data_IF_319156612298
#
_entry.id   IF_319156612298
#
_cell.length_a   1.000
_cell.length_b   1.000
_cell.length_c   1.000
_cell.angle_alpha   90.00
_cell.angle_beta   90.00
_cell.angle_gamma   90.00
#
_symmetry.space_group_name_H-M   'P 1'
#
loop_
_entity.id
_entity.type
_entity.pdbx_description
1 polymer ?
#
# COMPACT_ATOMS: atom_id res chain seq x y z
N UNK A 1 -33.67 41.79 -33.39
CA UNK A 1 -32.68 41.46 -32.03
C UNK A 1 -33.25 40.57 -31.41
N UNK A 2 -33.86 39.73 -32.17
CA UNK A 2 -34.71 38.28 -30.78
C UNK A 2 -34.01 36.89 -31.83
N UNK A 3 -33.14 36.90 -32.14
CA UNK A 3 -32.55 35.82 -32.77
C UNK A 3 -31.34 35.15 -31.98
N UNK A 4 -30.90 36.22 -31.60
CA UNK A 4 -29.24 35.97 -30.40
C UNK A 4 -29.56 35.27 -29.34
N UNK A 5 -30.62 36.38 -28.54
CA UNK A 5 -30.92 35.77 -26.96
C UNK A 5 -31.71 34.13 -27.47
N UNK A 6 -31.99 33.56 -28.54
CA UNK A 6 -32.58 32.16 -28.38
C UNK A 6 -31.45 30.84 -28.36
N UNK A 7 -30.35 31.43 -29.08
CA UNK A 7 -28.81 31.02 -29.22
C UNK A 7 -28.15 30.68 -27.37
N UNK A 8 -27.95 32.10 -26.75
CA UNK A 8 -27.89 31.43 -25.36
C UNK A 8 -28.34 30.97 -24.61
N UNK A 9 -29.92 31.15 -24.71
CA UNK A 9 -30.63 30.27 -23.86
C UNK A 9 -30.86 28.38 -23.93
N UNK A 10 -30.52 27.88 -25.37
CA UNK A 10 -30.14 26.73 -26.30
C UNK A 10 -28.75 26.06 -25.52
N UNK A 11 -27.70 27.39 -25.86
CA UNK A 11 -26.14 26.46 -25.25
C UNK A 11 -26.43 26.88 -23.45
N UNK A 12 -26.69 27.27 -22.94
CA UNK A 12 -27.15 27.17 -21.32
C UNK A 12 -27.74 26.12 -21.19
N UNK A 13 -29.02 24.92 -21.95
CA UNK A 13 -29.54 24.24 -21.67
C UNK A 13 -28.77 23.02 -21.92
N UNK A 14 -27.56 23.17 -22.53
CA UNK A 14 -26.60 22.09 -22.98
C UNK A 14 -25.86 21.67 -21.70
N UNK A 15 -25.39 23.24 -21.32
CA UNK A 15 -24.34 23.03 -19.78
C UNK A 15 -25.32 22.28 -18.97
N UNK A 16 -26.44 21.65 -18.78
CA UNK A 16 -27.42 21.27 -17.42
C UNK A 16 -26.75 19.92 -17.56
N UNK A 17 -27.26 18.92 -18.90
CA UNK A 17 -26.99 17.88 -19.15
C UNK A 17 -25.64 17.01 -18.77
N UNK A 18 -24.60 17.57 -17.90
CA UNK A 18 -23.57 17.27 -17.72
C UNK A 18 -23.68 16.94 -16.22
N UNK A 19 -24.39 17.39 -15.87
CA UNK A 19 -24.74 16.27 -14.61
C UNK A 19 -24.75 15.12 -14.27
N UNK A 20 -25.43 14.62 -15.01
CA UNK A 20 -25.52 12.56 -15.03
C UNK A 20 -24.38 11.72 -15.77
N UNK A 21 -23.30 12.87 -15.89
CA UNK A 21 -21.93 12.36 -16.72
C UNK A 21 -21.20 11.71 -15.30
N UNK A 22 -21.20 12.07 -14.28
CA UNK A 22 -20.24 11.76 -12.73
C UNK A 22 -20.26 10.54 -12.82
N UNK A 23 -20.88 9.08 -12.78
CA UNK A 23 -20.86 7.92 -12.79
C UNK A 23 -20.77 6.80 -13.65
N UNK A 24 -21.42 7.72 -14.88
CA UNK A 24 -21.43 7.10 -16.48
C UNK A 24 -20.11 6.45 -16.76
N UNK A 25 -18.81 6.90 -16.45
CA UNK A 25 -17.17 5.94 -16.94
C UNK A 25 -17.38 4.89 -15.73
N UNK A 26 -18.11 5.04 -14.96
CA UNK A 26 -17.87 3.25 -14.36
C UNK A 26 -18.47 2.37 -14.47
N UNK A 27 -17.96 1.30 -14.12
CA UNK A 27 -18.76 -0.33 -14.46
C UNK A 27 -19.46 -0.45 -12.99
N UNK A 28 -19.45 -0.61 -12.22
CA UNK A 28 -20.34 -1.07 -10.67
C UNK A 28 -20.63 -0.24 -9.65
N UNK A 29 -21.83 -0.41 -8.80
CA UNK A 29 -22.36 0.51 -8.15
C UNK A 29 -22.57 -0.42 -6.85
N UNK A 30 -22.51 0.07 -5.81
CA UNK A 30 -23.06 -0.55 -4.74
C UNK A 30 -23.33 0.14 -2.96
N UNK A 31 -24.74 0.25 -3.02
CA UNK A 31 -25.25 0.83 -2.29
C UNK A 31 -24.52 0.57 -0.38
N UNK A 32 -24.23 1.98 0.17
CA UNK A 32 -23.30 1.82 1.24
C UNK A 32 -24.77 1.87 2.47
N UNK A 33 -24.66 0.77 3.19
CA UNK A 33 -25.57 0.63 4.54
C UNK A 33 -25.02 0.41 5.28
N UNK A 34 -25.95 1.02 6.50
CA UNK A 34 -25.77 1.40 7.93
C UNK A 34 -24.66 2.47 8.27
N UNK A 35 -25.32 3.74 7.63
CA UNK A 35 -24.86 4.93 7.75
C UNK A 35 -25.49 5.85 9.05
N UNK A 36 -25.01 5.82 10.00
CA UNK A 36 -25.95 6.24 11.31
C UNK A 36 -25.23 7.75 11.40
N UNK A 37 -23.53 8.02 11.32
CA UNK A 37 -23.43 8.93 12.14
C UNK A 37 -22.27 9.67 10.50
N UNK A 38 -21.87 10.60 10.92
CA UNK A 38 -20.69 11.39 9.82
C UNK A 38 -19.72 10.68 9.69
N UNK A 39 -19.03 9.88 10.66
CA UNK A 39 -17.53 9.61 9.75
C UNK A 39 -17.86 8.25 10.09
N UNK A 40 -17.32 7.42 9.20
CA UNK A 40 -17.74 5.61 9.30
C UNK A 40 -16.27 5.07 8.63
N UNK A 41 -16.05 3.92 9.43
CA UNK A 41 -15.21 3.07 7.86
C UNK A 41 -15.47 1.93 7.44
N UNK A 42 -15.42 1.68 6.14
CA UNK A 42 -15.43 0.30 5.12
C UNK A 42 -14.57 -0.43 5.00
N UNK A 43 -14.30 -1.87 5.25
CA UNK A 43 -14.03 -2.82 4.82
C UNK A 43 -13.93 -3.22 3.18
N UNK A 44 -12.97 -2.80 2.07
CA UNK A 44 -12.73 -3.45 0.71
C UNK A 44 -12.93 -4.76 0.79
N UNK A 45 -14.01 -5.83 0.30
CA UNK A 45 -14.29 -6.59 0.16
C UNK A 45 -13.51 -7.38 -1.18
N UNK A 46 -12.86 -8.43 -1.30
CA UNK A 46 -12.27 -9.16 -2.44
C UNK A 46 -13.23 -8.86 -3.50
N UNK A 47 -14.22 -9.11 -3.76
CA UNK A 47 -15.15 -8.71 -4.76
C UNK A 47 -14.85 -7.34 -5.64
N UNK A 48 -14.81 -6.17 -4.69
CA UNK A 48 -14.59 -5.01 -5.27
C UNK A 48 -13.42 -5.11 -5.65
N UNK A 49 -11.84 -5.59 -4.81
CA UNK A 49 -10.98 -5.26 -4.84
C UNK A 49 -10.41 -5.97 -6.70
N UNK A 50 -10.91 -7.10 -7.16
CA UNK A 50 -10.83 -7.61 -8.02
C UNK A 50 -11.10 -7.03 -9.28
N UNK A 51 -11.98 -5.53 -8.93
CA UNK A 51 -12.32 -5.00 -10.05
C UNK A 51 -12.04 -3.45 -10.39
N UNK A 52 -11.49 -3.40 -9.65
CA UNK A 52 -10.69 -1.89 -8.98
C UNK A 52 -9.48 -1.97 -10.60
N UNK A 53 -9.19 -0.58 -10.84
CA UNK A 53 -7.48 -0.92 -10.90
C UNK A 53 -6.64 -0.48 -10.53
N UNK A 54 -5.49 -1.37 -11.30
CA UNK A 54 -4.00 -1.71 -10.19
C UNK A 54 -3.37 -0.63 -9.01
N UNK A 55 -4.19 0.78 -9.64
CA UNK A 55 -3.49 1.91 -8.75
C UNK A 55 -4.85 2.50 -7.83
N UNK A 56 -5.70 1.44 -7.83
CA UNK A 56 -7.32 1.70 -6.67
C UNK A 56 -7.68 3.49 -7.27
N UNK A 57 -7.22 3.99 -8.30
CA UNK A 57 -7.75 4.61 -8.42
C UNK A 57 -9.28 5.49 -8.58
N UNK A 58 -9.73 4.67 -9.05
CA UNK A 58 -11.17 4.28 -9.49
C UNK A 58 -12.10 3.72 -8.97
N UNK A 59 -12.19 3.97 -7.43
CA UNK A 59 -12.80 4.39 -6.43
C UNK A 59 -13.60 5.27 -6.40
N UNK A 60 -14.85 5.51 -6.32
CA UNK A 60 -15.97 6.65 -5.48
C UNK A 60 -16.70 6.72 -4.66
N UNK A 61 -16.78 7.33 -3.70
CA UNK A 61 -18.58 7.30 -3.08
C UNK A 61 -19.55 8.59 -3.51
N UNK A 62 -20.49 8.24 -3.97
CA UNK A 62 -21.44 8.84 -3.95
C UNK A 62 -22.28 8.95 -3.22
N UNK A 63 -22.88 10.10 -3.09
CA UNK A 63 -24.55 10.57 -2.14
C UNK A 63 -25.26 11.27 -3.22
N UNK A 64 -26.41 10.48 -3.56
CA UNK A 64 -27.69 10.54 -4.17
C UNK A 64 -28.97 10.84 -4.11
N UNK A 65 -29.38 11.97 -4.21
CA UNK A 65 -30.74 12.64 -3.97
C UNK A 65 -31.65 12.70 -5.07
N UNK A 66 -32.65 12.93 -5.12
CA UNK A 66 -33.75 12.76 -5.87
C UNK A 66 -32.94 14.67 -7.05
N UNK A 67 -32.27 15.25 -6.43
CA UNK A 67 -32.24 17.03 -6.65
C UNK A 67 -30.57 17.04 -7.52
N UNK A 68 -29.56 16.29 -7.15
CA UNK A 68 -28.06 16.45 -6.91
C UNK A 68 -27.46 14.74 -6.52
N UNK A 69 -26.45 14.97 -7.16
CA UNK A 69 -25.54 13.75 -7.08
C UNK A 69 -24.37 14.44 -6.53
N UNK A 70 -23.78 14.82 -5.07
CA UNK A 70 -22.57 14.98 -5.05
C UNK A 70 -21.46 13.43 -4.25
N UNK A 71 -20.15 13.94 -5.21
CA UNK A 71 -19.08 12.59 -4.36
C UNK A 71 -18.52 13.17 -2.55
N UNK A 72 -18.57 12.08 -1.85
CA UNK A 72 -18.20 12.26 -0.50
C UNK A 72 -16.90 12.20 -0.62
N UNK A 73 -15.80 12.96 0.00
CA UNK A 73 -14.53 12.49 0.74
C UNK A 73 -13.86 11.28 1.34
N UNK A 74 -12.92 10.90 0.69
CA UNK A 74 -12.54 9.43 1.86
C UNK A 74 -11.19 8.89 1.53
N UNK A 75 -10.74 8.77 2.65
CA UNK A 75 -9.47 8.28 3.04
C UNK A 75 -9.29 6.57 2.47
N UNK A 76 -8.16 6.04 1.53
CA UNK A 76 -8.17 4.73 1.67
C UNK A 76 -6.86 4.62 2.18
N UNK A 77 -6.97 3.96 3.35
CA UNK A 77 -6.13 3.18 3.99
C UNK A 77 -5.92 1.80 3.67
N UNK A 78 -4.21 1.69 4.02
CA UNK A 78 -3.72 -0.09 3.79
C UNK A 78 -3.54 -0.40 5.14
N UNK A 79 -3.82 -1.29 5.52
CA UNK A 79 -3.80 -1.81 6.73
C UNK A 79 -2.36 -2.75 7.09
N UNK A 80 -1.90 -2.17 6.57
CA UNK A 80 0.09 -2.53 6.69
C UNK A 80 0.79 -2.53 7.84
N UNK A 81 1.49 -3.62 8.55
CA UNK A 81 2.01 -2.64 9.79
C UNK A 81 2.92 -1.51 9.95
N UNK A 82 2.64 -1.01 11.14
CA UNK A 82 3.07 0.15 10.85
C UNK A 82 3.90 0.29 12.72
N UNK A 83 5.04 1.30 12.60
CA UNK A 83 5.50 1.39 14.44
C UNK A 83 5.21 2.92 14.19
N UNK A 84 4.71 2.51 15.57
CA UNK A 84 4.26 4.29 16.23
C UNK A 84 4.56 4.88 17.28
N UNK A 85 5.55 6.24 17.24
CA UNK A 85 6.24 6.42 18.41
C UNK A 85 4.84 7.37 19.21
N UNK A 86 4.86 6.80 20.22
CA UNK A 86 3.93 7.25 21.20
C UNK A 86 5.06 8.12 22.39
N UNK A 87 4.45 9.35 22.20
CA UNK A 87 5.31 10.02 23.56
C UNK A 87 5.01 9.73 24.71
N UNK A 88 5.49 9.65 26.12
CA UNK A 88 5.53 9.16 27.37
C UNK A 88 5.71 10.58 27.80
N UNK A 89 5.02 11.62 28.84
CA UNK A 89 5.61 12.64 29.72
C UNK A 89 6.15 11.77 30.81
N UNK A 90 7.28 12.80 31.08
CA UNK A 90 8.44 11.97 32.19
C UNK A 90 8.54 13.45 33.20
N UNK A 91 8.97 13.20 34.24
CA UNK A 91 9.86 14.49 34.81
C UNK A 91 10.92 14.04 35.40
N UNK A 92 12.06 14.88 35.44
CA UNK A 92 13.57 14.25 35.51
C UNK A 92 13.69 14.71 36.65
N UNK A 93 13.97 13.77 37.56
CA UNK A 93 13.93 14.40 39.18
C UNK A 93 15.22 14.13 40.19
N UNK A 94 16.01 13.92 39.37
CA UNK A 94 17.29 13.26 39.99
C UNK A 94 18.14 13.31 38.77
N UNK A 95 19.44 14.22 39.24
CA UNK A 95 20.66 14.52 38.52
C UNK A 95 21.64 14.25 39.72
N UNK A 96 22.24 13.19 39.39
CA UNK A 96 23.46 12.77 40.60
C UNK A 96 24.50 12.46 39.75
N UNK A 97 25.72 12.14 40.92
CA UNK A 97 27.02 11.40 40.42
C UNK A 97 27.99 11.33 41.67
N UNK A 98 28.92 10.22 41.29
CA UNK A 98 29.60 9.72 42.21
C UNK A 98 30.75 8.56 41.43
N UNK A 99 31.88 10.43 42.03
CA UNK A 99 33.05 9.15 41.32
C UNK A 99 32.59 9.52 39.88
N UNK A 100 33.42 8.95 39.04
CA UNK A 100 33.18 8.26 37.14
C UNK A 100 31.72 8.35 36.80
N UNK A 101 30.80 7.60 37.58
CA UNK A 101 29.49 7.40 37.94
C UNK A 101 28.72 8.62 37.93
N UNK A 102 27.48 9.24 36.43
CA UNK A 102 26.57 9.62 36.84
C UNK A 102 25.30 9.07 36.76
N UNK A 103 24.21 9.47 37.02
CA UNK A 103 22.73 9.47 37.26
C UNK A 103 21.89 10.65 36.89
N UNK A 104 20.75 9.95 35.96
CA UNK A 104 20.00 10.46 35.70
C UNK A 104 18.70 9.53 35.82
N UNK A 105 17.70 10.08 36.63
CA UNK A 105 16.40 9.23 37.00
C UNK A 105 14.97 9.85 36.60
N UNK A 106 14.66 9.31 35.70
CA UNK A 106 13.16 10.03 35.27
C UNK A 106 11.75 9.29 35.98
N UNK A 107 10.80 9.97 36.36
CA UNK A 107 9.77 9.74 37.04
C UNK A 107 8.83 9.59 35.72
N UNK A 108 8.58 8.39 35.59
CA UNK A 108 7.15 8.40 34.35
C UNK A 108 6.01 7.91 35.12
N UNK A 109 4.79 8.46 34.22
CA UNK A 109 3.49 7.72 34.84
C UNK A 109 3.38 6.40 34.31
N UNK A 110 3.15 5.91 35.30
CA UNK A 110 3.49 3.89 35.43
C UNK A 110 1.84 3.34 35.11
N UNK A 111 1.50 4.03 33.95
CA UNK A 111 0.26 3.69 33.33
C UNK A 111 0.35 2.73 32.39
N UNK A 112 1.69 3.17 31.37
CA UNK A 112 1.85 2.57 29.97
C UNK A 112 3.34 2.09 29.87
N UNK A 113 3.74 1.11 29.25
CA UNK A 113 4.78 0.34 29.19
C UNK A 113 5.85 1.58 27.95
N UNK A 114 7.14 1.76 28.02
CA UNK A 114 7.85 2.14 27.30
C UNK A 114 9.25 1.36 27.00
N UNK A 115 9.40 2.01 25.35
CA UNK A 115 10.68 0.64 24.90
C UNK A 115 11.91 1.66 24.58
N UNK A 116 11.43 2.86 24.41
CA UNK A 116 12.95 3.70 23.70
C UNK A 116 13.00 4.97 24.50
N UNK A 117 14.33 4.64 24.73
CA UNK A 117 14.67 6.47 25.41
C UNK A 117 15.58 6.85 24.48
N UNK A 118 15.94 8.20 24.19
CA UNK A 118 15.99 9.24 23.22
C UNK A 118 17.28 10.18 24.26
N UNK A 119 18.19 10.35 23.86
CA UNK A 119 18.97 11.16 25.14
C UNK A 119 19.63 12.52 23.83
N UNK A 120 19.17 13.84 23.78
CA UNK A 120 20.46 15.00 23.61
C UNK A 120 21.50 15.65 25.28
N UNK A 121 22.82 15.92 24.51
CA UNK A 121 23.67 15.70 25.34
C UNK A 121 24.13 17.34 24.74
N UNK A 122 24.93 18.19 25.34
CA UNK A 122 25.78 19.21 25.01
C UNK A 122 26.87 18.95 24.92
N UNK A 123 27.84 17.61 25.22
CA UNK A 123 29.18 17.44 24.81
C UNK A 123 28.82 16.96 23.21
N UNK A 124 30.25 17.16 22.73
CA UNK A 124 30.47 17.07 21.31
C UNK A 124 30.70 16.28 20.83
N UNK A 125 31.38 15.18 21.22
CA UNK A 125 32.19 14.19 21.35
C UNK A 125 32.33 12.97 22.03
N UNK A 126 31.18 11.86 22.44
CA UNK A 126 31.65 10.97 23.49
C UNK A 126 31.49 9.96 22.85
N UNK A 127 31.90 8.57 23.68
CA UNK A 127 31.71 7.27 23.33
C UNK A 127 31.52 6.74 24.69
N UNK A 128 29.80 6.52 25.21
CA UNK A 128 29.45 6.12 26.58
C UNK A 128 29.01 4.69 26.69
N UNK A 129 29.53 3.59 27.80
CA UNK A 129 28.70 2.82 27.94
C UNK A 129 27.68 3.06 29.08
N UNK A 130 26.07 2.48 28.92
CA UNK A 130 25.04 3.20 29.26
C UNK A 130 24.35 1.66 29.87
N UNK A 131 24.37 1.95 31.68
CA UNK A 131 23.29 0.92 31.78
C UNK A 131 21.70 1.73 32.10
N UNK A 132 20.60 0.85 32.17
CA UNK A 132 19.04 1.29 32.51
C UNK A 132 19.00 0.49 33.10
N UNK A 133 18.41 1.25 34.28
CA UNK A 133 17.72 0.47 35.68
C UNK A 133 15.88 0.93 35.68
N UNK A 134 15.22 -0.57 36.22
CA UNK A 134 13.90 0.28 36.39
C UNK A 134 13.72 0.26 37.84
N UNK A 135 12.48 0.59 38.33
CA UNK A 135 11.91 0.61 39.86
C UNK A 135 10.55 1.25 39.96
N UNK A 136 9.73 0.62 41.26
CA UNK A 136 8.70 1.31 41.28
C UNK A 136 8.78 2.39 42.62
N UNK A 137 9.27 2.07 43.32
CA UNK A 137 10.08 2.69 44.97
C UNK A 137 10.72 3.34 44.87
N UNK A 138 11.91 3.45 43.94
CA UNK A 138 13.72 3.71 43.85
C UNK A 138 14.25 3.04 45.19
N UNK A 139 13.57 2.12 45.74
CA UNK A 139 14.51 0.86 46.95
C UNK A 139 15.16 0.03 45.83
N UNK A 140 14.48 -0.68 45.40
CA UNK A 140 15.27 -1.73 44.38
C UNK A 140 15.10 -1.53 42.88
N UNK A 141 16.63 -1.85 42.30
CA UNK A 141 16.52 -1.61 40.70
C UNK A 141 16.57 -2.64 40.20
N UNK A 142 16.00 -2.41 39.11
CA UNK A 142 16.13 -4.03 37.59
C UNK A 142 16.97 -3.55 36.24
N UNK A 143 18.14 -4.33 36.44
CA UNK A 143 18.50 -3.77 34.99
C UNK A 143 17.55 -4.03 33.59
N UNK A 144 17.53 -3.15 33.27
CA UNK A 144 16.80 -3.58 31.38
C UNK A 144 17.95 -3.42 30.90
N UNK A 145 18.60 -2.56 30.71
CA UNK A 145 19.71 -2.81 29.24
C UNK A 145 21.17 -2.57 30.73
N UNK A 146 22.02 -3.53 29.97
CA UNK A 146 23.55 -3.55 30.27
C UNK A 146 25.04 -3.44 29.49
N UNK A 147 25.39 -2.49 29.92
CA UNK A 147 26.54 -1.32 28.58
C UNK A 147 26.01 -1.21 27.08
N UNK A 148 24.74 -1.07 27.05
CA UNK A 148 24.60 0.08 25.79
C UNK A 148 25.73 1.13 25.71
N UNK A 149 25.81 1.46 24.16
CA UNK A 149 26.97 1.79 24.10
C UNK A 149 26.17 3.25 23.33
N UNK A 150 26.23 4.24 23.48
CA UNK A 150 25.96 5.84 23.01
C UNK A 150 27.12 6.14 22.62
N UNK A 151 26.82 6.73 21.12
CA UNK A 151 28.40 7.58 20.82
C UNK A 151 28.04 9.14 20.14
N UNK A 152 28.85 9.92 20.02
CA UNK A 152 28.83 10.96 19.03
C UNK A 152 30.14 11.13 18.54
N UNK A 153 30.51 12.02 17.20
CA UNK A 153 31.65 12.31 16.56
C UNK A 153 31.53 13.14 15.58
N UNK A 154 31.79 14.07 15.87
CA UNK A 154 31.76 15.45 14.75
C UNK A 154 33.15 15.67 14.47
N UNK A 155 33.30 15.68 13.67
CA UNK A 155 34.82 16.08 12.98
C UNK A 155 34.87 16.64 11.16
N UNK A 156 35.92 16.88 10.51
CA UNK A 156 35.65 17.32 9.49
C UNK A 156 35.29 15.99 8.53
N UNK A 157 34.83 15.11 8.75
CA UNK A 157 34.60 13.90 7.67
C UNK A 157 33.27 13.42 8.15
N UNK A 158 32.59 13.51 9.30
CA UNK A 158 31.75 12.72 9.70
C UNK A 158 30.97 13.47 10.60
N UNK A 159 29.58 13.36 10.73
CA UNK A 159 28.66 14.30 11.90
C UNK A 159 28.04 13.03 12.10
N UNK A 160 28.22 11.80 13.02
CA UNK A 160 27.54 11.24 13.48
C UNK A 160 27.12 10.82 15.02
N UNK A 161 26.03 11.02 15.56
CA UNK A 161 25.11 10.96 16.94
C UNK A 161 23.87 9.44 16.99
N UNK A 162 24.64 8.71 17.68
CA UNK A 162 23.43 7.94 18.01
C UNK A 162 23.35 7.69 19.70
N UNK A 163 22.08 8.06 20.39
CA UNK A 163 21.61 8.39 21.72
C UNK A 163 20.64 8.04 21.95
N UNK A 164 20.09 6.82 21.15
CA UNK A 164 18.62 5.66 21.31
C UNK A 164 19.20 4.73 22.47
N UNK A 165 18.65 4.56 23.76
CA UNK A 165 18.00 3.01 24.32
C UNK A 165 17.23 2.75 24.28
N UNK A 166 17.27 1.48 22.73
CA UNK A 166 16.58 0.40 23.02
C UNK A 166 15.79 -0.61 23.53
N UNK A 167 15.04 -1.28 23.93
CA UNK A 167 15.00 -2.53 25.00
C UNK A 167 13.28 -2.99 25.07
N UNK A 168 13.32 -4.30 25.60
CA UNK A 168 11.99 -4.30 25.57
C UNK A 168 11.28 -4.00 26.75
N UNK A 169 9.63 -4.00 26.11
CA UNK A 169 8.85 -3.21 27.05
C UNK A 169 8.78 -3.47 28.57
N UNK A 170 9.05 -2.08 29.14
CA UNK A 170 9.26 -2.15 30.07
C UNK A 170 8.49 -1.12 30.90
N UNK A 171 7.77 -1.63 32.44
CA UNK A 171 6.67 -0.44 32.68
C UNK A 171 7.05 -0.81 34.32
N UNK A 172 7.67 0.65 34.66
CA UNK A 172 8.37 1.21 36.06
C UNK A 172 7.78 2.67 36.20
N UNK A 173 7.71 2.85 37.52
CA UNK A 173 7.68 4.40 37.95
C UNK A 173 8.83 5.44 37.67
N UNK A 174 10.03 4.50 37.99
CA UNK A 174 11.32 4.97 38.11
C UNK A 174 12.09 4.56 37.00
N UNK A 175 12.76 5.17 36.10
CA UNK A 175 14.01 4.97 35.36
C UNK A 175 15.46 5.67 35.59
N UNK A 176 15.95 4.69 35.48
CA UNK A 176 17.66 5.55 36.24
C UNK A 176 18.44 4.87 34.86
N UNK A 177 19.02 6.22 34.67
CA UNK A 177 20.43 5.50 33.54
C UNK A 177 21.56 5.99 34.22
N UNK A 178 22.71 5.42 33.89
CA UNK A 178 23.92 5.49 34.43
C UNK A 178 25.10 5.52 33.44
N UNK A 179 25.46 6.23 33.77
CA UNK A 179 27.01 6.78 32.74
C UNK A 179 28.27 6.69 33.13
N UNK A 180 29.14 5.70 32.68
CA UNK A 180 30.54 5.38 32.78
C UNK A 180 31.18 6.21 32.30
N UNK A 181 32.02 7.85 32.78
CA UNK A 181 32.61 8.76 32.25
C UNK A 181 33.55 9.43 33.17
N UNK A 182 34.77 9.67 32.80
CA UNK A 182 35.63 11.05 33.38
C UNK A 182 34.87 12.55 33.04
N UNK A 183 33.96 12.44 32.33
CA UNK A 183 33.51 13.82 31.88
C UNK A 183 31.88 14.03 31.57
N UNK A 184 31.52 14.63 32.80
CA UNK A 184 29.69 15.25 33.17
C UNK A 184 29.45 14.51 31.23
N UNK A 185 28.53 13.44 31.53
CA UNK A 185 27.62 13.78 30.45
C UNK A 185 26.23 14.81 30.45
N UNK A 186 26.62 16.18 30.12
CA UNK A 186 25.51 17.20 30.02
C UNK A 186 24.56 17.19 29.95
N UNK A 187 23.32 16.14 29.63
CA UNK A 187 22.09 16.27 29.06
C UNK A 187 21.51 17.38 29.40
N UNK A 188 20.81 17.23 28.05
CA UNK A 188 20.04 18.75 27.26
C UNK A 188 18.74 18.43 27.04
N UNK A 189 17.93 17.75 26.61
CA UNK A 189 16.86 16.57 27.02
C UNK A 189 17.01 15.26 26.96
N UNK A 190 15.58 14.89 27.17
CA UNK A 190 15.54 14.01 27.51
C UNK A 190 13.94 13.04 26.48
N UNK A 191 13.70 12.28 25.55
CA UNK A 191 12.62 12.04 24.54
C UNK A 191 12.53 10.38 25.30
N UNK A 192 10.90 10.61 26.02
CA UNK A 192 10.73 9.13 26.18
C UNK A 192 9.42 7.87 25.21
N UNK A 193 9.72 7.13 24.63
CA UNK A 193 8.63 6.66 23.83
C UNK A 193 7.82 5.54 24.14
N UNK A 194 6.62 5.10 23.61
CA UNK A 194 6.27 3.51 23.32
C UNK A 194 6.89 3.32 21.74
N UNK A 195 7.47 2.82 21.68
CA UNK A 195 7.38 2.10 19.92
C UNK A 195 6.28 1.06 19.96
N UNK A 196 5.02 1.20 19.87
CA UNK A 196 4.48 0.24 19.36
C UNK A 196 4.63 -0.41 17.87
N UNK A 197 4.64 -1.87 17.78
CA UNK A 197 4.21 -2.51 16.94
C UNK A 197 2.85 -2.55 16.28
N UNK A 198 2.30 -1.88 15.51
CA UNK A 198 0.71 -2.37 15.18
C UNK A 198 1.17 -3.30 13.73
N UNK A 199 0.79 -4.74 13.94
CA UNK A 199 0.59 -5.37 13.09
C UNK A 199 -0.27 -5.34 11.94
N UNK A 200 0.24 -5.88 10.78
CA UNK A 200 -0.79 -5.55 9.64
C UNK A 200 -2.26 -6.80 9.84
N UNK A 201 -3.02 -6.47 8.58
CA UNK A 201 -4.47 -7.01 8.70
C UNK A 201 -4.49 -7.58 7.59
N UNK A 202 -4.57 -8.76 7.47
CA UNK A 202 -4.73 -9.45 5.94
C UNK A 202 -5.63 -10.27 5.88
N UNK A 203 -6.16 -10.18 4.40
CA UNK A 203 -6.92 -10.64 4.07
C UNK A 203 -6.22 -12.32 3.28
N UNK A 204 -7.04 -13.56 3.65
CA UNK A 204 -6.42 -14.54 3.24
C UNK A 204 -7.28 -14.59 1.43
N UNK A 205 -6.38 -15.13 0.82
CA UNK A 205 -6.61 -15.02 -1.17
C UNK A 205 -7.00 -16.71 -1.35
N UNK A 206 -8.03 -17.01 -1.73
CA UNK A 206 -8.08 -18.81 -2.05
C UNK A 206 -7.40 -18.86 -3.04
N UNK A 207 -6.56 -19.82 -3.15
CA UNK A 207 -6.08 -20.42 -4.44
C UNK A 207 -6.57 -21.37 -4.90
N UNK A 208 -7.54 -20.92 -6.00
CA UNK A 208 -8.17 -21.92 -6.78
C UNK A 208 -7.60 -23.33 -7.52
N UNK A 209 -6.73 -22.98 -7.95
CA UNK A 209 -5.61 -24.31 -8.60
C UNK A 209 -3.83 -23.79 -8.61
N UNK A 210 -3.40 -24.83 -8.13
CA UNK A 210 -2.07 -24.89 -8.06
C UNK A 210 -1.35 -26.28 -9.01
N UNK A 211 -0.65 -25.73 -10.12
CA UNK A 211 0.27 -26.64 -11.09
C UNK A 211 1.86 -26.89 -10.31
N UNK A 212 2.20 -27.59 -10.26
CA UNK A 212 3.72 -27.96 -10.14
C UNK A 212 4.19 -28.63 -11.31
N UNK A 213 5.61 -27.89 -11.85
CA UNK A 213 5.74 -28.81 -13.04
C UNK A 213 7.22 -28.70 -12.76
N UNK A 214 8.43 -28.78 -13.75
CA UNK A 214 9.61 -29.26 -13.42
C UNK A 214 10.03 -28.84 -14.93
N UNK A 215 11.03 -27.35 -14.99
CA UNK A 215 12.06 -27.59 -16.16
C UNK A 215 13.14 -28.31 -15.97
N UNK A 216 13.68 -29.25 -16.58
CA UNK A 216 14.64 -30.27 -16.53
C UNK A 216 16.15 -29.72 -17.53
N UNK A 217 15.69 -28.67 -18.04
CA UNK A 217 17.03 -28.19 -18.72
C UNK A 217 17.41 -27.19 -17.95
N UNK A 218 16.47 -25.81 -17.54
CA UNK A 218 17.10 -25.29 -16.49
C UNK A 218 17.20 -25.81 -15.23
N UNK A 219 16.83 -26.78 -14.56
CA UNK A 219 16.76 -27.16 -13.52
C UNK A 219 16.42 -26.62 -12.08
N UNK A 220 15.13 -26.50 -12.41
CA UNK A 220 14.05 -25.20 -11.64
C UNK A 220 12.93 -25.92 -12.02
N UNK A 221 11.99 -25.90 -10.69
CA UNK A 221 10.49 -26.19 -10.21
C UNK A 221 9.64 -25.06 -10.21
N UNK A 222 9.03 -25.23 -11.02
CA UNK A 222 7.90 -24.16 -11.47
C UNK A 222 6.32 -24.15 -10.90
N UNK A 223 6.18 -23.35 -10.04
CA UNK A 223 4.44 -23.60 -9.56
C UNK A 223 3.83 -22.37 -10.48
N UNK A 224 3.16 -22.96 -10.62
CA UNK A 224 1.79 -21.75 -11.48
C UNK A 224 0.41 -21.97 -10.43
N UNK A 225 0.65 -21.00 -9.49
CA UNK A 225 -0.52 -20.19 -8.52
C UNK A 225 -1.93 -19.48 -9.28
N UNK A 226 -2.97 -19.84 -9.56
CA UNK A 226 -3.74 -19.18 -9.59
C UNK A 226 -5.00 -19.05 -8.54
N UNK A 227 -5.30 -17.91 -8.33
CA UNK A 227 -6.53 -17.35 -7.51
C UNK A 227 -7.90 -17.28 -7.56
N UNK A 228 -8.87 -17.52 -7.23
CA UNK A 228 -9.90 -17.63 -7.45
C UNK A 228 -10.39 -16.13 -8.19
N UNK A 229 -10.05 -15.07 -7.58
CA UNK A 229 -10.16 -13.67 -8.42
C UNK A 229 -9.14 -12.95 -8.06
N UNK A 230 -8.77 -12.08 -9.10
CA UNK A 230 -7.78 -11.02 -8.67
C UNK A 230 -7.91 -10.46 -7.60
N UNK A 231 -7.46 -10.21 -6.42
CA UNK A 231 -6.75 -9.64 -5.60
C UNK A 231 -5.63 -9.10 -4.83
N UNK A 232 -5.49 -7.95 -4.05
CA UNK A 232 -3.93 -7.59 -3.64
C UNK A 232 -3.20 -8.95 -2.81
N UNK A 233 -2.26 -9.24 -3.07
CA UNK A 233 -1.46 -10.31 -2.36
C UNK A 233 -0.17 -9.35 -2.09
N UNK A 234 0.26 -9.08 -0.70
CA UNK A 234 1.42 -8.96 0.01
C UNK A 234 2.37 -10.06 0.63
N UNK A 235 1.85 -10.93 0.59
CA UNK A 235 2.44 -12.15 1.18
C UNK A 235 2.23 -13.39 0.82
N UNK A 236 3.04 -14.44 0.96
CA UNK A 236 3.04 -15.77 0.35
C UNK A 236 3.64 -16.32 1.62
N UNK A 237 2.87 -17.40 1.37
CA UNK A 237 3.41 -18.64 2.74
C UNK A 237 3.81 -20.24 1.91
N UNK A 238 4.94 -20.68 2.13
CA UNK A 238 4.85 -22.30 1.54
C UNK A 238 5.11 -23.20 2.21
N UNK A 239 4.03 -24.43 2.62
CA UNK A 239 4.41 -25.69 3.37
C UNK A 239 5.49 -26.45 2.77
N UNK A 240 6.28 -26.90 2.92
CA UNK A 240 7.25 -27.70 2.35
C UNK A 240 7.46 -28.63 3.19
N UNK A 241 7.16 -30.25 2.65
CA UNK A 241 7.18 -31.10 3.76
C UNK A 241 8.12 -32.43 3.49
N UNK A 242 9.36 -31.52 3.25
CA UNK A 242 10.52 -32.36 2.90
C UNK A 242 11.21 -32.48 4.60
N UNK A 243 12.01 -33.93 4.78
CA UNK A 243 12.60 -34.08 5.89
C UNK A 243 14.15 -33.60 5.77
N UNK A 244 14.73 -33.12 4.68
CA UNK A 244 15.75 -32.89 4.37
C UNK A 244 16.14 -31.43 4.24
N UNK A 245 17.19 -31.04 4.72
CA UNK A 245 17.74 -29.74 4.68
C UNK A 245 17.89 -28.91 3.59
N UNK A 246 17.48 -27.90 3.04
CA UNK A 246 17.47 -27.33 2.08
C UNK A 246 17.85 -25.84 1.91
N UNK A 247 18.15 -25.17 0.93
CA UNK A 247 18.65 -24.10 0.70
C UNK A 247 18.27 -23.59 -0.44
N UNK A 248 17.18 -22.60 -1.02
CA UNK A 248 17.17 -22.33 -2.68
C UNK A 248 16.57 -21.38 -3.26
N UNK A 249 17.41 -20.80 -3.86
CA UNK A 249 16.95 -19.19 -4.27
C UNK A 249 15.14 -19.74 -5.08
N UNK A 250 14.34 -18.25 -4.86
CA UNK A 250 13.40 -18.69 -5.73
C UNK A 250 12.94 -17.17 -6.22
N UNK A 251 12.40 -17.42 -7.11
CA UNK A 251 11.68 -16.01 -7.99
C UNK A 251 9.93 -16.25 -7.58
N UNK A 252 9.85 -14.89 -7.45
CA UNK A 252 8.10 -14.72 -7.36
C UNK A 252 7.95 -14.12 -8.66
N UNK A 253 6.84 -14.41 -9.39
CA UNK A 253 6.30 -13.56 -10.62
C UNK A 253 4.61 -13.46 -10.58
N UNK A 254 4.48 -12.29 -10.96
CA UNK A 254 2.91 -12.07 -11.26
C UNK A 254 2.27 -11.99 -13.04
N UNK A 255 1.58 -12.53 -13.55
CA UNK A 255 0.89 -12.40 -14.64
C UNK A 255 0.57 -10.82 -15.01
N UNK A 256 1.51 -9.81 -14.86
CA UNK A 256 1.07 -8.17 -15.34
C UNK A 256 0.26 -8.02 -16.53
N UNK A 257 0.33 -8.72 -17.87
CA UNK A 257 -0.35 -8.54 -18.56
C UNK A 257 -0.80 -9.84 -19.76
N UNK A 258 -1.39 -10.44 -20.45
CA UNK A 258 -1.81 -11.51 -21.42
C UNK A 258 -2.69 -11.22 -23.03
N UNK A 259 -1.52 -11.68 -23.88
CA UNK A 259 -2.05 -11.69 -24.78
C UNK A 259 -3.08 -12.62 -25.12
N UNK A 260 -3.92 -13.05 -25.72
CA UNK A 260 -4.71 -14.06 -26.55
C UNK A 260 -4.19 -14.18 -27.86
N UNK A 261 -3.52 -15.41 -28.05
CA UNK A 261 -3.02 -16.45 -29.64
C UNK A 261 -4.11 -17.55 -29.58
N UNK A 262 -4.05 -17.90 -30.94
CA UNK A 262 -4.20 -19.15 -31.46
C UNK A 262 -4.37 -20.09 -30.10
N UNK A 263 -3.21 -20.26 -29.49
CA UNK A 263 -2.87 -21.88 -29.28
C UNK A 263 -3.02 -21.53 -27.49
N UNK A 264 -4.31 -20.12 -27.21
CA UNK A 264 -4.30 -19.72 -25.97
C UNK A 264 -3.69 -18.40 -25.29
N UNK A 265 -4.28 -18.76 -24.14
CA UNK A 265 -3.42 -16.51 -23.46
C UNK A 265 -2.18 -17.12 -23.49
N UNK A 266 -1.48 -16.01 -23.27
CA UNK A 266 0.47 -15.65 -23.27
C UNK A 266 0.18 -14.95 -22.36
N UNK A 267 0.79 -15.30 -20.96
CA UNK A 267 1.02 -14.17 -20.30
C UNK A 267 2.15 -13.36 -19.83
N UNK A 268 2.60 -12.61 -19.86
CA UNK A 268 3.92 -11.75 -19.29
C UNK A 268 4.13 -11.54 -17.78
N UNK A 269 5.46 -11.82 -17.55
CA UNK A 269 5.32 -12.23 -16.16
C UNK A 269 6.42 -11.18 -15.70
N UNK A 270 5.82 -10.17 -14.42
CA UNK A 270 7.16 -9.77 -13.99
C UNK A 270 7.69 -9.84 -12.51
N UNK A 271 8.52 -9.64 -12.10
CA UNK A 271 9.09 -10.35 -10.89
C UNK A 271 8.86 -9.32 -9.87
N UNK A 272 8.04 -10.23 -8.62
CA UNK A 272 7.41 -9.34 -7.47
C UNK A 272 8.55 -9.19 -7.10
N UNK A 273 9.04 -10.35 -5.98
CA UNK A 273 10.28 -10.89 -5.36
C UNK A 273 10.82 -11.70 -5.65
N UNK A 274 12.35 -12.27 -4.59
CA UNK A 274 12.92 -12.80 -5.08
C UNK A 274 13.65 -13.10 -3.54
N UNK A 275 14.09 -14.41 -3.10
CA UNK A 275 13.91 -14.87 -1.47
C UNK A 275 14.65 -16.22 -1.81
N UNK A 276 15.08 -16.79 -0.18
CA UNK A 276 15.40 -18.35 -0.41
C UNK A 276 14.42 -19.04 0.70
N UNK A 277 14.40 -19.83 0.34
CA UNK A 277 13.75 -21.22 0.52
C UNK A 277 14.23 -21.99 1.86
N UNK A 278 14.59 -21.78 3.28
CA UNK A 278 15.25 -23.10 4.04
C UNK A 278 14.50 -24.17 4.88
N UNK A 279 15.82 -24.71 5.12
CA UNK A 279 14.55 -25.82 6.30
C UNK A 279 14.73 -25.23 7.95
N UNK A 280 14.99 -24.23 8.01
CA UNK A 280 15.25 -23.51 9.20
C UNK A 280 13.99 -22.66 10.05
N UNK A 281 13.76 -21.38 9.14
CA UNK A 281 12.99 -20.45 9.35
C UNK A 281 11.67 -20.82 8.42
N UNK A 282 10.57 -20.38 9.20
CA UNK A 282 9.49 -20.09 8.47
C UNK A 282 9.29 -19.49 6.95
N UNK A 283 8.99 -20.05 5.83
CA UNK A 283 8.99 -20.08 4.41
C UNK A 283 7.84 -18.89 4.04
N UNK A 284 7.69 -17.98 5.01
CA UNK A 284 6.67 -16.85 4.93
C UNK A 284 7.42 -15.26 4.28
N UNK A 285 6.91 -15.18 3.47
CA UNK A 285 7.78 -13.38 2.92
C UNK A 285 6.88 -12.36 2.29
N UNK A 286 6.98 -11.62 2.87
CA UNK A 286 5.92 -10.50 2.55
C UNK A 286 6.91 -9.57 1.49
N UNK A 287 6.23 -8.94 0.73
CA UNK A 287 6.45 -7.73 -0.71
C UNK A 287 5.51 -6.68 -0.47
N UNK A 288 5.62 -5.60 -1.76
CA UNK A 288 4.98 -4.64 -2.11
C UNK A 288 3.87 -5.16 -3.03
N UNK A 289 2.33 -4.91 -2.39
CA UNK A 289 0.81 -5.23 -2.59
C UNK A 289 0.75 -4.89 -4.27
N UNK A 290 0.48 -5.86 -4.92
CA UNK A 290 0.15 -6.19 -6.29
C UNK A 290 -1.24 -6.82 -6.44
N UNK A 291 -2.15 -6.32 -7.25
CA UNK A 291 -3.18 -6.71 -7.60
C UNK A 291 -3.18 -7.63 -8.77
N UNK A 292 -3.22 -9.30 -8.72
CA UNK A 292 -3.11 -10.15 -9.27
C UNK A 292 -4.17 -11.40 -9.19
N UNK A 293 -4.35 -12.11 -10.32
CA UNK A 293 -4.87 -13.39 -10.29
C UNK A 293 -3.99 -14.51 -10.50
N UNK A 294 -2.93 -14.51 -11.04
CA UNK A 294 -2.05 -15.09 -11.44
C UNK A 294 -0.26 -15.06 -11.21
N UNK A 295 0.05 -16.11 -10.27
CA UNK A 295 1.41 -15.79 -9.53
C UNK A 295 2.07 -16.89 -9.86
N UNK A 296 3.71 -17.07 -10.23
CA UNK A 296 3.97 -18.07 -10.59
C UNK A 296 5.60 -18.00 -9.55
N UNK A 297 5.83 -18.78 -8.96
CA UNK A 297 7.36 -19.39 -8.10
C UNK A 297 7.86 -19.89 -9.37
N UNK A 298 9.20 -19.93 -9.53
CA UNK A 298 10.16 -19.88 -10.09
C UNK A 298 10.88 -20.39 -8.76
N UNK A 299 11.40 -22.18 -8.63
CA UNK A 299 12.81 -22.20 -7.89
C UNK A 299 13.77 -23.14 -8.24
N UNK A 300 14.96 -22.62 -7.64
CA UNK A 300 16.33 -23.02 -8.40
C UNK A 300 16.30 -24.41 -8.04
N UNK A 301 16.85 -25.52 -8.37
CA UNK A 301 16.97 -26.58 -7.92
C UNK A 301 18.02 -26.88 -8.02
N UNK A 302 19.11 -26.39 -8.88
CA UNK A 302 20.20 -27.15 -9.77
C UNK A 302 19.78 -28.57 -9.46
N UNK A 303 21.39 -29.33 -8.73
CA UNK A 303 21.53 -31.08 -9.08
C UNK A 303 20.25 -31.06 -7.99
N UNK A 304 19.77 -30.89 -7.10
CA UNK A 304 18.85 -31.45 -5.87
C UNK A 304 17.46 -31.91 -6.65
N UNK A 305 17.04 -33.01 -6.01
CA UNK A 305 15.86 -33.37 -5.99
C UNK A 305 14.26 -32.16 -5.81
N UNK A 306 13.25 -31.95 -6.34
CA UNK A 306 12.01 -31.20 -6.21
C UNK A 306 11.76 -31.25 -4.94
N UNK A 307 11.03 -29.75 -4.51
CA UNK A 307 10.50 -30.20 -3.46
C UNK A 307 9.49 -30.55 -2.81
N UNK A 308 9.15 -30.93 -2.21
CA UNK A 308 7.02 -31.23 -1.68
C UNK A 308 6.44 -30.30 -1.36
N UNK A 309 5.80 -29.42 -2.32
CA UNK A 309 5.15 -28.30 -2.03
C UNK A 309 3.50 -28.81 -0.91
N UNK A 310 3.35 -29.40 -0.47
CA UNK A 310 1.60 -29.08 0.06
C UNK A 310 0.70 -27.97 -0.09
N UNK A 311 1.57 -27.09 0.36
CA UNK A 311 0.65 -25.96 0.45
C UNK A 311 0.74 -24.91 0.18
N UNK A 312 0.03 -23.37 -0.26
CA UNK A 312 0.51 -22.44 -0.84
C UNK A 312 -0.42 -20.97 -0.21
N UNK A 313 -0.10 -20.22 0.99
CA UNK A 313 -0.99 -19.41 1.41
C UNK A 313 -0.70 -17.64 0.22
N UNK A 314 -1.70 -17.56 0.06
CA UNK A 314 -1.29 -16.12 -0.15
C UNK A 314 -2.36 -15.31 0.70
N UNK A 315 -1.94 -14.10 1.30
CA UNK A 315 -2.80 -13.28 1.84
C UNK A 315 -2.31 -11.76 1.24
N UNK A 316 -3.18 -10.81 1.03
CA UNK A 316 -3.40 -9.44 1.04
C UNK A 316 -3.38 -8.39 2.32
N UNK A 317 -2.83 -7.29 2.23
CA UNK A 317 -3.70 -6.33 3.52
C UNK A 317 -4.69 -6.01 3.30
N UNK A 318 -5.39 -5.86 4.05
CA UNK A 318 -6.81 -5.57 4.35
C UNK A 318 -7.03 -3.78 3.56
N UNK A 319 -7.91 -3.38 3.17
CA UNK A 319 -8.15 -2.15 2.77
C UNK A 319 -9.56 -1.62 2.76
N UNK A 320 -9.30 -0.45 3.92
CA UNK A 320 -10.42 0.31 4.58
C UNK A 320 -10.41 1.74 3.77
N UNK A 321 -11.72 1.95 3.34
CA UNK A 321 -12.27 3.39 3.33
C UNK A 321 -12.62 3.97 4.82
N UNK A 322 -12.38 5.13 5.27
CA UNK A 322 -13.17 5.89 5.93
C UNK A 322 -13.74 7.22 5.11
N UNK A 323 -15.14 7.32 5.62
CA UNK A 323 -15.50 8.37 4.60
C UNK A 323 -16.44 9.67 5.71
N UNK A 324 -16.58 10.84 4.74
CA UNK A 324 -17.67 11.54 5.61
C UNK A 324 -18.24 11.63 4.73
N UNK A 325 -20.11 11.57 5.84
CA UNK A 325 -21.17 11.85 4.83
C UNK A 325 -21.85 12.50 5.76
N UNK A 326 -21.75 14.30 5.19
CA UNK A 326 -22.49 15.26 5.90
C UNK A 326 -23.86 15.51 5.63
N UNK A 327 -24.61 14.87 4.26
CA UNK A 327 -25.96 14.86 4.34
C UNK A 327 -26.68 13.49 4.52
N UNK A 328 -28.11 13.48 4.52
CA UNK A 328 -28.80 12.28 4.40
C UNK A 328 -29.21 12.01 3.09
N UNK A 329 -28.66 11.10 2.49
CA UNK A 329 -28.55 10.69 1.18
C UNK A 329 -28.25 9.36 1.15
N UNK A 330 -28.73 8.81 -0.31
CA UNK A 330 -28.47 7.09 -0.64
C UNK A 330 -26.81 7.80 -1.21
N UNK A 331 -25.94 6.60 -0.05
CA UNK A 331 -24.42 6.67 -1.06
C UNK A 331 -24.47 5.40 -1.41
N UNK A 332 -23.47 5.38 -2.25
CA UNK A 332 -23.29 4.49 -3.65
C UNK A 332 -21.04 3.94 -3.57
N UNK A 333 -20.77 3.27 -3.66
CA UNK A 333 -19.23 2.49 -3.98
C UNK A 333 -19.27 2.45 -4.90
N UNK A 334 -18.71 3.66 -6.08
CA UNK A 334 -18.75 3.38 -7.47
C UNK A 334 -17.30 2.78 -8.05
N UNK A 335 -17.12 1.75 -9.09
CA UNK A 335 -15.61 1.43 -9.34
C UNK A 335 -15.56 0.87 -10.23
N UNK A 336 -14.67 0.51 -11.00
CA UNK A 336 -14.55 -0.31 -12.33
C UNK A 336 -14.47 0.98 -13.72
N UNK A 337 -13.32 1.70 -13.02
CA UNK A 337 -12.81 3.26 -14.58
C UNK A 337 -11.45 2.83 -14.58
N UNK A 338 -10.77 2.69 -15.62
CA UNK A 338 -9.34 2.57 -15.42
C UNK A 338 -8.56 3.65 -16.19
N UNK A 339 -9.84 4.51 -16.37
CA UNK A 339 -8.80 5.75 -17.04
C UNK A 339 -8.91 6.81 -15.58
N UNK A 340 -10.01 6.31 -14.26
CA UNK A 340 -10.23 7.59 -13.62
C UNK A 340 -8.72 7.71 -13.12
N UNK A 341 -8.75 9.17 -12.46
CA UNK A 341 -7.54 9.59 -11.08
C UNK A 341 -7.62 9.37 -10.00
N UNK A 342 -6.48 9.67 -9.26
CA UNK A 342 -6.63 9.32 -7.69
C UNK A 342 -7.04 10.58 -7.17
N UNK A 343 -8.33 10.48 -6.55
CA UNK A 343 -8.91 11.61 -5.70
C UNK A 343 -7.92 12.28 -4.84
N UNK A 344 -8.09 13.95 -4.87
CA UNK A 344 -7.27 14.97 -3.90
C UNK A 344 -8.17 15.18 -3.27
N UNK A 345 -8.29 14.73 -1.87
CA UNK A 345 -9.32 15.62 -1.02
C UNK A 345 -8.48 16.31 0.13
N UNK A 346 -8.90 17.30 0.70
CA UNK A 346 -8.56 18.12 1.68
C UNK A 346 -8.17 17.45 3.08
N UNK A 347 -9.25 16.31 3.05
CA UNK A 347 -9.21 14.97 4.32
C UNK A 347 -7.69 14.72 4.27
N UNK A 348 -6.85 14.63 3.24
CA UNK A 348 -5.74 13.89 3.54
C UNK A 348 -4.57 14.55 5.01
N UNK A 349 -5.02 15.97 4.88
CA UNK A 349 -4.12 17.19 5.28
C UNK A 349 -4.81 17.12 7.14
N UNK A 350 -6.15 16.75 7.04
CA UNK A 350 -6.90 17.01 8.29
C UNK A 350 -7.13 15.49 8.85
N UNK A 351 -6.45 14.36 8.80
CA UNK A 351 -6.63 12.89 9.62
C UNK A 351 -6.52 13.27 10.92
N UNK A 352 -6.04 13.88 11.04
CA UNK A 352 -6.33 14.24 13.37
C UNK A 352 -7.17 14.64 13.44
N UNK A 353 -8.26 14.67 12.63
CA UNK A 353 -9.45 15.47 12.97
C UNK A 353 -10.92 14.49 13.08
N UNK A 354 -10.05 12.78 12.69
CA UNK A 354 -10.82 12.10 12.25
C UNK A 354 -11.36 11.51 13.86
N UNK A 355 -12.30 11.14 14.16
CA UNK A 355 -12.35 10.45 15.21
C UNK A 355 -11.58 8.88 15.00
N UNK A 356 -11.13 8.38 16.25
CA UNK A 356 -10.37 7.11 16.73
C UNK A 356 -11.60 6.28 16.89
N UNK A 357 -12.54 5.73 17.13
CA UNK A 357 -13.56 4.96 17.04
C UNK A 357 -14.18 5.50 15.85
N UNK A 358 -14.63 4.42 14.80
CA UNK A 358 -15.28 4.75 13.56
C UNK A 358 -16.42 3.13 13.52
N UNK A 359 -17.43 3.70 13.34
CA UNK A 359 -18.72 2.62 13.31
C UNK A 359 -18.95 1.98 11.97
N UNK A 360 -18.65 0.71 11.77
CA UNK A 360 -18.29 0.11 10.34
C UNK A 360 -20.04 0.17 9.36
N UNK A 361 -19.71 0.48 8.20
CA UNK A 361 -20.85 0.31 7.37
C UNK A 361 -20.63 -0.80 6.83
N UNK A 362 -21.49 -1.31 5.85
CA UNK A 362 -21.38 -2.44 4.72
C UNK A 362 -21.87 -2.26 3.37
N UNK A 363 -21.28 -2.54 2.43
CA UNK A 363 -21.72 -2.85 0.81
C UNK A 363 -23.61 -3.90 0.75
N UNK A 364 -23.91 -3.06 0.25
CA UNK A 364 -25.15 -3.88 -0.44
C UNK A 364 -25.10 -4.48 -1.90
N UNK A 365 -25.81 -5.13 -2.41
CA UNK A 365 -25.71 -5.35 -3.79
C UNK A 365 -24.98 -5.17 -4.56
N UNK A 366 -24.42 -5.87 -5.50
CA UNK A 366 -23.54 -5.29 -6.21
C UNK A 366 -24.65 -4.78 -8.08
N UNK A 367 -24.22 -3.93 -8.44
CA UNK A 367 -25.59 -2.93 -9.33
C UNK A 367 -24.48 -2.69 -10.67
N UNK A 368 -24.50 -3.09 -11.79
CA UNK A 368 -23.87 -2.88 -12.90
C UNK A 368 -24.48 -1.36 -13.60
N UNK A 369 -23.87 -0.58 -13.68
CA UNK A 369 -23.74 1.38 -14.11
C UNK A 369 -24.33 0.79 -15.73
N UNK A 370 -25.58 0.86 -16.43
CA UNK A 370 -25.51 0.94 -17.58
C UNK A 370 -25.03 2.13 -18.82
N UNK A 371 -23.66 1.37 -19.36
CA UNK A 371 -23.13 2.49 -20.23
C UNK A 371 -24.01 2.54 -20.80
N UNK A 372 -24.02 3.93 -21.55
CA UNK A 372 -24.67 4.04 -22.75
C UNK A 372 -23.58 3.51 -23.94
N UNK A 373 -24.16 2.99 -24.85
CA UNK A 373 -23.13 2.41 -26.18
C UNK A 373 -22.75 3.80 -26.75
N UNK A 374 -21.69 3.94 -26.95
CA UNK A 374 -20.48 4.89 -27.97
C UNK A 374 -20.82 3.82 -29.22
N UNK A 375 -21.50 4.42 -29.93
CA UNK A 375 -21.17 3.63 -31.12
C UNK A 375 -19.96 3.84 -31.92
N UNK A 376 -19.52 2.78 -32.26
CA UNK A 376 -18.05 2.42 -32.55
C UNK A 376 -17.79 3.03 -33.96
N UNK A 377 -17.14 4.15 -33.75
CA UNK A 377 -17.19 5.10 -34.72
C UNK A 377 -16.23 3.87 -35.84
N UNK A 378 -16.71 3.28 -37.12
CA UNK A 378 -15.66 2.70 -37.48
C UNK A 378 -14.44 3.37 -38.31
N UNK A 379 -12.87 2.32 -37.96
CA UNK A 379 -11.77 2.93 -38.92
C UNK A 379 -12.14 3.89 -40.18
N UNK A 380 -11.54 4.57 -40.34
CA UNK A 380 -11.75 5.13 -42.13
C UNK A 380 -11.24 4.48 -42.77
N UNK A 381 -10.62 3.72 -42.44
CA UNK A 381 -10.06 2.26 -43.95
C UNK A 381 -11.39 1.33 -44.14
N UNK A 382 -11.88 1.11 -42.76
CA UNK A 382 -13.65 0.47 -43.02
C UNK A 382 -14.84 1.30 -43.72
N UNK A 383 -14.18 2.73 -44.12
CA UNK A 383 -14.94 3.49 -44.94
C UNK A 383 -14.91 3.23 -46.21
N UNK A 384 -15.78 2.79 -47.22
CA UNK A 384 -15.57 2.74 -48.41
C UNK A 384 -15.28 4.13 -49.11
N UNK A 385 -16.39 5.38 -49.01
CA UNK A 385 -15.63 6.52 -49.48
C UNK A 385 -14.08 7.02 -49.11
N UNK A 386 -13.74 6.39 -47.88
CA UNK A 386 -12.08 6.89 -47.87
C UNK A 386 -11.46 6.26 -48.24
N UNK A 387 -11.53 5.20 -48.68
CA UNK A 387 -10.96 3.93 -49.66
C UNK A 387 -10.89 4.31 -51.23
N UNK A 388 -12.03 4.86 -51.33
CA UNK A 388 -12.23 5.55 -53.04
C UNK A 388 -11.49 6.83 -53.26
N UNK A 389 -11.69 7.63 -52.12
CA UNK A 389 -11.09 9.00 -51.87
C UNK A 389 -8.94 8.75 -52.66
N UNK A 390 -8.80 7.47 -51.33
CA UNK A 390 -7.18 7.21 -51.34
C UNK A 390 -7.21 6.73 -52.65
N UNK A 391 -7.56 6.07 -53.44
CA UNK A 391 -7.60 5.34 -55.14
C UNK A 391 -7.91 6.56 -55.69
N UNK A 392 -8.60 7.46 -55.55
CA UNK A 392 -8.59 8.91 -56.77
C UNK A 392 -7.10 9.51 -56.41
N UNK A 393 -6.82 9.66 -55.49
CA UNK A 393 -5.43 10.46 -55.02
C UNK A 393 -4.56 9.28 -55.65
N UNK A 394 -4.22 7.92 -55.18
CA UNK A 394 -3.18 7.25 -56.09
C UNK A 394 -3.28 7.24 -57.95
N UNK A 395 -3.82 7.30 -58.35
CA UNK A 395 -4.44 6.95 -59.72
C UNK A 395 -4.44 8.63 -60.14
N UNK A 396 -4.33 9.46 -59.57
CA UNK A 396 -4.10 10.56 -60.05
C UNK A 396 -2.36 11.28 -59.85
N UNK A 397 -1.92 10.52 -59.02
CA UNK A 397 -0.47 10.71 -58.71
C UNK A 397 0.30 10.00 -59.89
N UNK A 398 -0.19 8.69 -60.06
CA UNK A 398 -0.04 7.57 -60.76
C UNK A 398 -0.01 8.03 -62.76
N UNK A 399 -1.69 8.82 -62.80
CA UNK A 399 -1.40 9.42 -63.53
C UNK A 399 -1.13 10.72 -64.36
N UNK A 400 -0.82 11.60 -63.06
CA UNK A 400 0.26 12.45 -63.13
C UNK A 400 2.13 12.24 -63.44
N UNK A 401 2.61 11.50 -62.89
CA UNK A 401 3.90 10.76 -63.14
C UNK A 401 3.94 10.39 -64.93
N UNK A 402 2.78 9.22 -64.97
CA UNK A 402 2.84 8.79 -66.30
C UNK A 402 2.67 10.24 -67.39
N UNK A 403 2.15 11.25 -67.26
CA UNK A 403 2.03 12.14 -68.08
C UNK A 403 3.39 12.94 -68.30
N UNK A 404 3.85 13.08 -67.05
CA UNK A 404 5.36 13.98 -67.16
C UNK A 404 6.29 13.38 -67.63
N UNK A 405 6.33 11.31 -67.42
CA UNK A 405 7.30 11.21 -68.47
C UNK A 405 7.43 10.87 -69.82
N UNK A 406 6.01 11.45 -70.43
CA UNK A 406 5.49 11.08 -71.87
C UNK A 406 6.14 12.48 -72.28
N UNK A 407 5.85 13.78 -71.47
CA UNK A 407 6.25 15.02 -71.44
C UNK A 407 7.13 15.56 -71.65
N UNK A 408 8.31 14.63 -70.99
CA UNK A 408 9.61 14.74 -71.43
C UNK A 408 10.30 13.67 -72.91
N UNK A 409 10.06 14.52 -73.91
CA UNK A 409 11.10 13.98 -75.17
C UNK A 409 11.80 14.60 -75.18
#
# INVERSE_FOLDING_TARGET
MMKRTKAFLLASLLFSVVAFAQMGDYDTKRKILGISEQWHSLELPPSVLAKVSDNLADIRIYGINPKDTVESPYLLRIEKEKHQLKEIGFELINITSKKQNHYYTFEVPAKEALNEIILDFKNRNFDWKVKLEGSQEQSDWYTILKDARILSIKNGQTDYRFTHLNFPNAKYRYYRISFKSEILPELKSANIHLNEHIGAKYNTVKVAHLDISQDKDKKQSILQITLDQRAPISFISLDIANTFDYYRSFELQYAHDSIATEKGWKYNYRTLTQGTLNSIEKNEFKFNSVLAKKLRLVIEDHDNQPLNIKNVVAKGYTHRITARFNDKRDYFLVYGNNNARVPNYDLVYTSKNIPSSLTPVNLGKTVQIPKKRKDKVAPLFENEYWLWAVMGVVILVLGGFTLKMMTKK
#
